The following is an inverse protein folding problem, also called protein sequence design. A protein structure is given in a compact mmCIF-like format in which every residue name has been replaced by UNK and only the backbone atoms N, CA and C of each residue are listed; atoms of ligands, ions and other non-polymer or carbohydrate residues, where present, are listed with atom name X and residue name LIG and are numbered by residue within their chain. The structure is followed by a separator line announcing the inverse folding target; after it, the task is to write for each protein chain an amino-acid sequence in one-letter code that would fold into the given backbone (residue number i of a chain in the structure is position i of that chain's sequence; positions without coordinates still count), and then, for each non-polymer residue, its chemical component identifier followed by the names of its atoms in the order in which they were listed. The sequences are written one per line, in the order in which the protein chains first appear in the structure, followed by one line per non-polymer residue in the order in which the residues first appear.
data_IF_183807797768
#
_entry.id   IF_183807797768
#
_cell.length_a   1.000
_cell.length_b   1.000
_cell.length_c   1.000
_cell.angle_alpha   90.00
_cell.angle_beta   90.00
_cell.angle_gamma   90.00
#
_symmetry.space_group_name_H-M   'P 1'
#
loop_
_entity.id
_entity.type
_entity.pdbx_description
1 polymer ?
#
# COMPACT_ATOMS: atom_id res chain seq x y z
N UNK A 1 -10.70 30.93 -30.26
CA UNK A 1 -9.42 30.72 -28.71
C UNK A 1 -9.99 31.98 -27.93
N UNK A 2 -10.04 33.37 -28.73
CA UNK A 2 -10.37 34.78 -28.10
C UNK A 2 -11.77 34.65 -27.18
N UNK A 3 -12.86 34.30 -27.85
CA UNK A 3 -14.00 34.45 -27.28
C UNK A 3 -14.22 33.12 -26.13
N UNK A 4 -13.29 31.80 -26.43
CA UNK A 4 -13.49 30.94 -24.77
C UNK A 4 -12.86 31.67 -23.69
N UNK A 5 -11.55 32.59 -24.27
CA UNK A 5 -10.43 33.05 -23.13
C UNK A 5 -11.32 33.94 -22.58
N UNK A 6 -12.00 34.74 -23.17
CA UNK A 6 -13.08 35.83 -22.78
C UNK A 6 -14.12 35.49 -21.59
N UNK A 7 -14.56 33.86 -22.33
CA UNK A 7 -15.67 33.82 -21.68
C UNK A 7 -15.07 32.95 -20.17
N UNK A 8 -14.07 32.26 -20.22
CA UNK A 8 -13.36 31.84 -18.86
C UNK A 8 -12.86 32.91 -17.79
N UNK A 9 -12.44 34.10 -18.44
CA UNK A 9 -12.40 35.23 -17.62
C UNK A 9 -13.07 35.33 -17.13
N UNK A 10 -14.48 35.68 -17.70
CA UNK A 10 -15.92 36.43 -17.09
C UNK A 10 -15.98 35.25 -15.99
N UNK A 11 -15.91 33.85 -16.02
CA UNK A 11 -16.30 33.13 -14.93
C UNK A 11 -15.51 33.08 -13.98
N UNK A 12 -14.16 33.59 -13.88
CA UNK A 12 -13.34 33.85 -12.78
C UNK A 12 -13.56 35.26 -12.31
N UNK A 13 -14.21 36.15 -13.01
CA UNK A 13 -14.19 37.09 -12.29
C UNK A 13 -16.05 37.13 -11.63
N UNK A 14 -16.52 36.22 -11.95
CA UNK A 14 -17.74 35.94 -11.00
C UNK A 14 -17.33 35.02 -10.10
N UNK A 15 -16.55 34.30 -10.24
CA UNK A 15 -15.91 33.28 -9.09
C UNK A 15 -15.79 34.19 -7.78
N UNK A 16 -15.07 35.41 -8.35
CA UNK A 16 -13.83 36.50 -7.50
C UNK A 16 -15.17 37.11 -6.95
N UNK A 17 -16.24 37.39 -7.24
CA UNK A 17 -16.85 38.84 -6.46
C UNK A 17 -17.34 38.18 -4.91
N UNK A 18 -17.32 39.36 -4.15
CA UNK A 18 -17.49 38.92 -2.34
C UNK A 18 -18.84 38.10 -2.38
N UNK A 19 -20.15 38.61 -2.98
CA UNK A 19 -21.11 38.61 -2.76
C UNK A 19 -22.14 37.24 -3.32
N UNK A 20 -21.64 36.97 -4.64
CA UNK A 20 -22.34 35.98 -5.37
C UNK A 20 -20.90 34.89 -5.94
N UNK A 21 -19.94 34.90 -5.48
CA UNK A 21 -18.58 34.21 -6.03
C UNK A 21 -18.63 32.53 -5.16
N UNK A 22 -18.93 32.69 -4.13
CA UNK A 22 -19.21 31.29 -3.61
C UNK A 22 -19.76 30.32 -4.36
N UNK A 23 -21.35 30.92 -4.28
CA UNK A 23 -22.69 30.21 -5.34
C UNK A 23 -21.97 29.90 -6.57
N UNK A 24 -21.13 30.77 -7.41
CA UNK A 24 -21.08 30.60 -9.18
C UNK A 24 -19.91 29.77 -8.60
N UNK A 25 -18.50 29.21 -7.37
CA UNK A 25 -17.88 28.48 -7.88
C UNK A 25 -18.55 27.23 -7.29
N UNK A 26 -19.91 26.77 -6.51
CA UNK A 26 -20.29 25.75 -6.25
C UNK A 26 -21.10 25.07 -7.00
N UNK A 27 -21.35 25.94 -8.36
CA UNK A 27 -22.44 25.41 -9.03
C UNK A 27 -21.17 25.13 -10.31
N UNK A 28 -19.75 25.62 -10.59
CA UNK A 28 -18.80 25.23 -11.23
C UNK A 28 -18.17 23.47 -10.99
N UNK A 29 -18.22 23.45 -9.62
CA UNK A 29 -17.80 22.78 -8.80
C UNK A 29 -19.05 20.81 -9.37
N UNK A 30 -20.00 21.34 -9.50
CA UNK A 30 -20.83 20.37 -9.96
C UNK A 30 -20.07 19.76 -11.48
N UNK A 31 -19.95 20.19 -12.14
CA UNK A 31 -19.32 19.98 -13.56
C UNK A 31 -17.88 19.88 -13.98
N UNK A 32 -17.13 20.59 -12.52
CA UNK A 32 -15.74 20.35 -13.55
C UNK A 32 -15.18 20.18 -11.94
N UNK A 33 -13.99 19.75 -12.34
CA UNK A 33 -13.44 19.07 -10.90
C UNK A 33 -12.67 20.37 -9.91
N UNK A 34 -12.56 20.34 -8.94
CA UNK A 34 -11.93 20.98 -7.65
C UNK A 34 -11.27 22.07 -8.53
N UNK A 35 -9.75 21.09 -8.99
CA UNK A 35 -8.47 22.09 -9.75
C UNK A 35 -8.94 22.51 -10.45
N UNK A 36 -9.69 22.30 -11.67
CA UNK A 36 -10.42 23.07 -12.97
C UNK A 36 -10.99 24.08 -12.39
N UNK A 37 -11.93 24.03 -11.14
CA UNK A 37 -12.53 25.65 -11.05
C UNK A 37 -11.69 26.46 -10.06
N UNK A 38 -10.53 26.18 -9.19
CA UNK A 38 -9.58 26.79 -8.69
C UNK A 38 -8.89 27.45 -9.78
N UNK A 39 -8.48 26.84 -10.88
CA UNK A 39 -7.45 27.62 -12.20
C UNK A 39 -8.42 28.76 -12.81
N UNK A 40 -9.85 28.02 -13.32
CA UNK A 40 -10.84 29.28 -13.58
C UNK A 40 -11.01 30.84 -12.64
N UNK A 41 -11.20 30.54 -11.06
CA UNK A 41 -10.90 31.45 -10.69
C UNK A 41 -9.42 32.46 -10.36
N UNK A 42 -8.69 31.52 -10.51
CA UNK A 42 -7.18 32.15 -9.66
C UNK A 42 -6.43 32.73 -11.34
N UNK A 43 -6.72 31.75 -12.55
CA UNK A 43 -5.88 31.80 -13.99
C UNK A 43 -6.47 33.29 -14.58
N UNK A 44 -5.54 33.26 -15.62
CA UNK A 44 -5.98 33.95 -16.87
C UNK A 44 -6.62 33.26 -17.73
N UNK A 45 -7.99 33.68 -18.60
CA UNK A 45 -8.66 32.93 -19.33
C UNK A 45 -8.15 31.40 -20.64
N UNK A 46 -6.36 32.64 -20.96
CA UNK A 46 -6.17 31.99 -21.99
C UNK A 46 -5.69 30.06 -21.32
N UNK A 47 -5.26 30.34 -19.66
CA UNK A 47 -4.47 29.33 -19.56
C UNK A 47 -5.27 28.36 -18.98
N UNK A 48 -6.93 28.52 -18.54
CA UNK A 48 -8.05 28.11 -18.36
C UNK A 48 -8.23 27.37 -19.45
N UNK A 49 -8.06 27.79 -21.09
CA UNK A 49 -8.76 27.30 -22.29
C UNK A 49 -7.70 26.01 -21.96
N UNK A 50 -6.50 26.38 -22.13
CA UNK A 50 -5.68 25.61 -22.75
C UNK A 50 -5.65 24.08 -21.43
N UNK A 51 -5.81 24.43 -20.30
CA UNK A 51 -6.09 23.27 -19.29
C UNK A 51 -6.95 22.06 -19.53
N UNK A 52 -8.23 22.66 -20.10
CA UNK A 52 -9.47 22.44 -20.30
C UNK A 52 -9.20 21.33 -21.94
N UNK A 53 -8.39 21.90 -22.77
CA UNK A 53 -7.92 21.13 -23.77
C UNK A 53 -6.79 20.01 -23.86
N UNK A 54 -6.23 19.94 -22.32
CA UNK A 54 -4.81 19.33 -21.91
C UNK A 54 -5.85 18.21 -21.77
N UNK A 55 -5.05 16.94 -21.57
CA UNK A 55 -5.34 15.75 -20.71
C UNK A 55 -4.15 15.99 -19.81
N UNK A 56 -5.45 16.03 -18.64
CA UNK A 56 -4.01 15.60 -17.20
C UNK A 56 -4.83 14.81 -16.45
N UNK A 57 -4.03 14.07 -16.06
CA UNK A 57 -4.35 12.92 -15.37
C UNK A 57 -2.80 12.94 -14.00
N UNK A 58 -3.63 13.04 -13.12
CA UNK A 58 -2.92 13.65 -11.51
C UNK A 58 -3.73 13.46 -10.50
N UNK A 59 -2.87 12.75 -9.28
CA UNK A 59 -3.56 11.91 -8.03
C UNK A 59 -4.71 13.43 -7.84
N UNK A 60 -4.26 14.39 -7.74
CA UNK A 60 -5.60 15.62 -7.96
C UNK A 60 -6.25 15.89 -8.68
N UNK A 61 -5.92 15.89 -9.40
CA UNK A 61 -6.84 15.97 -10.98
C UNK A 61 -6.87 15.61 -11.91
N UNK A 62 -8.01 14.82 -12.43
CA UNK A 62 -8.19 13.87 -13.53
C UNK A 62 -9.23 14.66 -14.04
N UNK A 63 -9.07 14.60 -15.66
CA UNK A 63 -9.46 15.63 -16.49
C UNK A 63 -9.09 15.09 -18.22
N UNK A 64 -9.85 14.16 -18.76
CA UNK A 64 -9.13 13.41 -20.01
C UNK A 64 -10.10 14.20 -21.14
N UNK A 65 -9.90 13.85 -22.55
CA UNK A 65 -10.57 14.14 -23.48
C UNK A 65 -12.19 13.90 -23.11
N UNK A 66 -12.56 12.59 -23.14
CA UNK A 66 -13.71 11.67 -23.22
C UNK A 66 -14.87 12.58 -21.98
N UNK A 67 -14.31 13.39 -21.31
CA UNK A 67 -14.81 13.66 -19.87
C UNK A 67 -15.28 15.15 -20.56
N UNK A 68 -14.53 15.66 -20.82
CA UNK A 68 -14.34 17.62 -21.81
C UNK A 68 -15.86 16.87 -23.05
N UNK A 69 -15.60 15.62 -23.23
CA UNK A 69 -16.81 15.45 -24.75
C UNK A 69 -17.91 15.51 -24.07
N UNK A 70 -18.31 13.99 -22.90
CA UNK A 70 -19.45 14.16 -22.14
C UNK A 70 -19.95 15.12 -21.33
N UNK A 71 -19.14 16.43 -21.30
CA UNK A 71 -19.10 17.37 -20.47
C UNK A 71 -20.07 18.40 -21.03
N UNK A 72 -19.42 18.59 -22.51
CA UNK A 72 -19.82 19.60 -23.28
C UNK A 72 -21.13 19.05 -24.33
N UNK A 73 -21.57 17.79 -24.03
CA UNK A 73 -22.57 17.13 -24.65
C UNK A 73 -23.16 17.24 -24.21
N UNK A 74 -23.46 17.46 -22.51
CA UNK A 74 -24.60 17.56 -21.36
C UNK A 74 -25.09 19.23 -21.86
N UNK A 75 -24.08 19.87 -21.53
CA UNK A 75 -24.17 21.76 -21.39
C UNK A 75 -24.70 21.61 -22.58
N UNK A 76 -24.16 21.60 -23.34
CA UNK A 76 -25.37 21.45 -25.18
C UNK A 76 -26.47 21.24 -25.07
N UNK A 77 -26.88 19.76 -24.45
CA UNK A 77 -28.38 19.12 -24.30
C UNK A 77 -28.87 20.70 -23.11
N UNK A 78 -28.33 20.68 -22.10
CA UNK A 78 -29.05 21.84 -20.95
C UNK A 78 -29.14 23.12 -21.72
N UNK A 79 -28.42 23.59 -22.68
CA UNK A 79 -28.56 25.09 -23.38
C UNK A 79 -29.60 24.76 -24.37
N UNK A 80 -30.24 23.74 -25.03
CA UNK A 80 -31.32 23.82 -26.12
C UNK A 80 -32.11 23.42 -25.43
N UNK A 81 -32.02 22.35 -24.33
CA UNK A 81 -33.45 22.53 -23.28
C UNK A 81 -33.75 23.57 -23.01
N UNK A 82 -32.91 24.31 -22.15
CA UNK A 82 -33.14 25.96 -22.03
C UNK A 82 -33.95 26.95 -22.64
N UNK A 83 -33.29 26.94 -24.33
CA UNK A 83 -33.53 27.94 -25.10
C UNK A 83 -34.99 27.09 -25.49
N UNK A 84 -35.54 25.98 -26.26
CA UNK A 84 -36.89 25.30 -26.85
C UNK A 84 -38.04 26.16 -25.63
N UNK A 85 -37.51 26.41 -23.71
CA UNK A 85 -38.19 26.69 -23.05
C UNK A 85 -38.60 28.30 -23.32
N UNK A 86 -37.71 28.58 -23.25
CA UNK A 86 -37.50 30.07 -23.18
C UNK A 86 -38.13 31.00 -24.61
N UNK A 87 -38.47 30.02 -25.43
CA UNK A 87 -39.30 29.83 -26.79
C UNK A 87 -40.57 29.76 -26.62
N UNK A 88 -40.86 29.47 -25.64
CA UNK A 88 -42.26 28.47 -25.39
C UNK A 88 -43.30 30.29 -24.23
N UNK A 89 -42.10 31.13 -24.07
CA UNK A 89 -42.84 32.54 -23.83
C UNK A 89 -42.68 32.70 -22.76
N UNK A 90 -42.47 31.32 -21.44
CA UNK A 90 -42.38 31.01 -20.16
C UNK A 90 -40.93 32.12 -19.64
N UNK A 91 -41.01 33.51 -18.68
CA UNK A 91 -40.37 33.61 -17.49
C UNK A 91 -39.71 32.09 -16.47
N UNK A 92 -38.75 31.34 -17.47
CA UNK A 92 -38.39 30.14 -16.46
C UNK A 92 -37.07 30.22 -15.85
N UNK A 93 -37.71 30.17 -14.24
CA UNK A 93 -36.37 30.83 -13.40
C UNK A 93 -35.46 29.55 -13.07
N UNK A 94 -34.52 29.75 -13.87
CA UNK A 94 -33.76 28.78 -14.35
C UNK A 94 -33.14 28.00 -12.96
N UNK A 95 -32.91 27.15 -12.54
CA UNK A 95 -32.04 26.66 -11.47
C UNK A 95 -31.22 25.52 -12.18
N UNK A 96 -29.72 25.32 -11.90
CA UNK A 96 -29.16 24.06 -12.22
C UNK A 96 -30.00 22.53 -11.65
N UNK A 97 -29.88 21.96 -12.67
CA UNK A 97 -30.70 20.75 -12.20
C UNK A 97 -29.91 19.80 -11.30
N UNK A 98 -30.72 19.65 -9.99
CA UNK A 98 -29.92 17.91 -9.30
C UNK A 98 -29.62 17.29 -10.30
N UNK A 99 -28.87 17.22 -11.14
CA UNK A 99 -28.09 15.99 -11.76
C UNK A 99 -27.15 15.72 -10.84
N UNK A 100 -27.16 14.12 -10.69
CA UNK A 100 -26.37 13.40 -9.81
C UNK A 100 -25.17 13.09 -10.70
N UNK A 101 -24.18 14.47 -10.72
CA UNK A 101 -22.35 14.64 -11.32
C UNK A 101 -22.42 13.57 -12.88
N UNK A 102 -21.60 14.21 -13.47
CA UNK A 102 -20.74 13.67 -14.17
C UNK A 102 -19.45 12.72 -13.92
N UNK A 103 -19.52 12.59 -12.55
CA UNK A 103 -18.62 11.62 -11.43
C UNK A 103 -19.12 10.08 -12.19
N UNK A 104 -20.26 9.65 -12.80
CA UNK A 104 -20.57 8.35 -13.14
C UNK A 104 -19.14 7.91 -14.09
N UNK A 105 -18.62 8.34 -14.66
CA UNK A 105 -17.28 8.00 -15.42
C UNK A 105 -16.57 6.91 -14.31
N UNK A 106 -16.20 7.68 -13.09
CA UNK A 106 -15.27 7.41 -12.29
C UNK A 106 -15.88 6.51 -11.00
N UNK A 107 -17.23 6.68 -11.00
CA UNK A 107 -17.55 6.13 -9.58
C UNK A 107 -16.92 4.67 -9.05
N UNK A 108 -16.10 4.15 -10.15
CA UNK A 108 -15.44 2.59 -9.58
C UNK A 108 -14.00 3.11 -9.19
N UNK A 109 -13.71 4.40 -9.34
CA UNK A 109 -12.08 4.63 -8.77
C UNK A 109 -12.02 5.37 -6.76
N UNK A 110 -11.82 5.05 -6.22
CA UNK A 110 -11.65 4.79 -5.01
C UNK A 110 -10.53 6.15 -4.90
N UNK A 111 -11.57 7.48 -4.52
CA UNK A 111 -11.10 8.58 -4.12
C UNK A 111 -11.50 9.33 -2.56
N UNK A 112 -10.26 9.47 -1.58
CA UNK A 112 -9.96 9.54 -0.34
C UNK A 112 -9.15 11.18 -0.21
N UNK A 113 -10.60 12.20 -0.09
CA UNK A 113 -9.82 13.67 0.21
C UNK A 113 -10.14 14.25 -0.78
N UNK A 114 -9.92 14.07 -2.00
CA UNK A 114 -10.19 14.48 -3.15
C UNK A 114 -9.04 13.68 -4.14
N UNK A 115 -8.09 12.97 -3.68
CA UNK A 115 -7.05 12.61 -4.37
C UNK A 115 -7.68 10.62 -4.66
N UNK A 116 -7.11 10.27 -5.81
CA UNK A 116 -7.41 9.29 -6.66
C UNK A 116 -6.30 8.35 -6.60
N UNK A 117 -6.71 7.31 -5.48
CA UNK A 117 -5.81 6.44 -4.84
C UNK A 117 -4.51 5.59 -5.52
N UNK A 118 -5.48 5.21 -6.43
CA UNK A 118 -4.32 4.34 -7.92
C UNK A 118 -3.35 5.10 -8.57
N UNK A 119 -3.91 6.46 -9.28
CA UNK A 119 -2.95 7.42 -9.61
C UNK A 119 -1.98 7.76 -8.49
N UNK A 120 -2.12 8.08 -7.18
CA UNK A 120 -1.07 8.46 -6.40
C UNK A 120 -0.19 7.14 -6.17
N UNK A 121 -0.91 6.16 -6.05
CA UNK A 121 0.18 4.78 -6.08
C UNK A 121 0.89 4.60 -7.59
N UNK A 122 0.66 5.10 -8.68
CA UNK A 122 1.80 5.40 -10.11
C UNK A 122 3.32 6.36 -9.44
N UNK A 123 2.81 7.43 -8.88
CA UNK A 123 3.58 8.64 -8.83
C UNK A 123 3.58 8.86 -7.16
N UNK A 124 4.23 8.14 -5.99
CA UNK A 124 3.77 8.45 -4.74
C UNK A 124 4.63 10.07 -3.90
N UNK A 125 5.57 10.07 -4.75
CA UNK A 125 6.70 11.48 -4.77
C UNK A 125 5.76 12.82 -5.09
N UNK A 126 4.68 12.73 -5.90
CA UNK A 126 3.73 13.41 -6.66
C UNK A 126 3.65 14.65 -4.80
N UNK A 127 3.70 15.35 -5.19
CA UNK A 127 3.58 17.25 -4.43
C UNK A 127 2.06 17.27 -3.82
N UNK A 128 1.39 16.93 -3.34
CA UNK A 128 0.24 16.87 -2.26
C UNK A 128 0.15 18.24 -1.69
N UNK A 129 -0.81 19.28 -2.34
CA UNK A 129 -1.34 20.16 -1.40
C UNK A 129 -1.48 20.04 0.09
N UNK A 130 -2.32 18.66 0.29
CA UNK A 130 -2.84 18.94 1.78
C UNK A 130 -2.69 17.28 2.01
N UNK A 131 -1.03 16.93 2.32
CA UNK A 131 -0.74 15.40 2.41
C UNK A 131 -1.67 15.34 3.50
N UNK A 132 -2.20 15.86 4.96
CA UNK A 132 -2.79 16.12 5.96
C UNK A 132 -4.35 15.22 5.62
N UNK A 133 -4.77 15.94 5.28
CA UNK A 133 -6.16 15.78 5.21
C UNK A 133 -6.42 14.42 4.01
N UNK A 134 -5.40 13.99 2.94
CA UNK A 134 -5.34 12.50 2.60
C UNK A 134 -5.00 11.46 3.15
N UNK A 135 -4.35 11.98 4.18
CA UNK A 135 -3.43 10.65 5.87
C UNK A 135 -5.09 10.48 6.52
N UNK A 136 -5.62 11.62 6.88
CA UNK A 136 -7.20 11.19 7.84
C UNK A 136 -8.05 10.59 6.91
N UNK A 137 -8.05 11.02 5.80
CA UNK A 137 -9.32 10.18 4.80
C UNK A 137 -8.69 8.88 4.12
N UNK A 138 -7.45 8.62 4.48
CA UNK A 138 -6.99 7.15 4.10
C UNK A 138 -7.19 6.63 5.21
N UNK A 139 -7.00 6.87 6.95
CA UNK A 139 -6.96 6.54 8.11
C UNK A 139 -8.51 5.78 7.91
N UNK A 140 -9.32 6.97 8.12
CA UNK A 140 -10.90 6.60 8.21
C UNK A 140 -11.79 5.64 7.38
N UNK A 141 -11.07 6.12 6.15
CA UNK A 141 -11.71 4.61 5.25
C UNK A 141 -11.36 3.29 5.25
N UNK A 142 -9.76 3.34 5.96
CA UNK A 142 -8.98 2.11 5.79
C UNK A 142 -9.76 1.77 6.73
N UNK A 143 -9.73 2.12 7.84
CA UNK A 143 -10.41 1.12 9.28
C UNK A 143 -12.05 0.89 9.03
N UNK A 144 -12.61 1.97 8.36
CA UNK A 144 -14.17 1.46 8.22
C UNK A 144 -14.41 0.64 7.05
N UNK A 145 -13.15 0.31 6.06
CA UNK A 145 -13.97 -0.81 4.85
C UNK A 145 -12.95 -2.07 5.60
N UNK A 146 -11.55 -2.07 6.52
CA UNK A 146 -11.67 -3.12 7.34
C UNK A 146 -13.11 -3.75 8.40
N UNK A 147 -13.40 -2.66 9.03
CA UNK A 147 -14.63 -3.28 9.54
C UNK A 147 -15.79 -3.81 9.19
N UNK A 148 -15.87 -3.11 8.18
CA UNK A 148 -17.00 -3.58 7.05
C UNK A 148 -16.48 -5.09 6.31
N UNK A 149 -15.40 -5.64 6.02
CA UNK A 149 -15.16 -7.20 6.18
C UNK A 149 -15.31 -8.19 7.84
N UNK A 150 -15.83 -7.31 8.63
CA UNK A 150 -15.91 -8.27 10.14
C UNK A 150 -17.08 -8.47 10.10
N UNK A 151 -18.27 -7.38 9.83
CA UNK A 151 -19.40 -7.70 9.95
C UNK A 151 -20.69 -8.20 8.96
N UNK A 152 -20.15 -8.11 7.60
CA UNK A 152 -20.47 -8.83 6.00
C UNK A 152 -20.43 -10.11 6.12
N UNK A 153 -21.06 -10.91 5.90
CA UNK A 153 -21.12 -12.30 4.95
C UNK A 153 -21.16 -12.45 3.47
N UNK A 154 -21.41 -10.84 3.07
CA UNK A 154 -21.33 -10.68 1.79
C UNK A 154 -19.74 -10.24 1.17
N UNK A 155 -19.66 -10.16 -0.19
CA UNK A 155 -18.34 -10.15 -0.85
C UNK A 155 -17.77 -8.65 -1.03
N UNK A 156 -17.86 -7.95 0.36
CA UNK A 156 -17.17 -6.94 -0.10
C UNK A 156 -15.21 -6.85 -0.73
N UNK A 157 -15.41 -6.64 -1.41
CA UNK A 157 -14.36 -6.57 -2.22
C UNK A 157 -12.67 -6.18 -1.63
N UNK A 158 -12.19 -7.78 -0.88
CA UNK A 158 -11.00 -7.37 -0.81
C UNK A 158 -9.83 -6.23 -0.98
N UNK A 159 -9.59 -6.17 -2.58
CA UNK A 159 -9.34 -5.23 -2.73
C UNK A 159 -9.24 -3.58 -2.30
N UNK A 160 -10.59 -3.24 -1.89
CA UNK A 160 -10.36 -1.95 -1.76
C UNK A 160 -9.39 -1.72 -0.11
N UNK A 161 -9.27 -2.74 1.11
CA UNK A 161 -8.95 -2.49 2.24
C UNK A 161 -7.13 -2.51 1.71
N UNK A 162 -7.08 -3.35 0.82
CA UNK A 162 -5.64 -4.00 0.55
C UNK A 162 -5.32 -2.35 -0.55
N UNK A 163 -6.00 -1.60 -1.27
CA UNK A 163 -5.18 -0.74 -2.29
C UNK A 163 -5.18 0.37 -1.04
N UNK A 164 -6.02 0.74 0.11
CA UNK A 164 -5.84 1.95 0.45
C UNK A 164 -4.77 1.72 1.74
N UNK A 165 -4.50 0.21 2.05
CA UNK A 165 -3.40 0.12 2.93
C UNK A 165 -2.16 0.32 2.30
N UNK A 166 -2.03 0.26 1.11
CA UNK A 166 -0.74 0.08 0.30
C UNK A 166 -0.34 1.59 -0.14
N UNK A 167 -1.55 2.43 -0.54
CA UNK A 167 -1.65 4.01 -0.64
C UNK A 167 -1.59 4.86 0.95
N UNK A 168 -1.74 4.15 2.06
CA UNK A 168 -1.06 4.14 3.60
C UNK A 168 0.15 4.80 3.33
N UNK A 169 0.74 3.30 3.72
CA UNK A 169 2.51 2.80 4.18
C UNK A 169 3.38 3.54 2.63
N UNK A 170 2.82 3.90 1.59
CA UNK A 170 3.56 4.41 0.35
C UNK A 170 3.35 5.68 0.84
N UNK A 171 2.53 6.61 1.09
CA UNK A 171 2.39 8.02 1.46
C UNK A 171 3.34 8.26 3.01
N UNK A 172 3.00 7.46 3.90
CA UNK A 172 4.27 7.61 5.35
C UNK A 172 5.28 7.20 5.22
N UNK A 173 5.91 6.27 3.72
CA UNK A 173 7.20 6.00 3.26
C UNK A 173 8.18 7.43 3.13
N UNK A 174 7.06 7.65 1.95
CA UNK A 174 7.84 9.35 1.33
C UNK A 174 7.32 10.69 2.43
N UNK A 175 6.75 10.23 3.07
CA UNK A 175 6.54 11.64 4.09
C UNK A 175 6.71 11.10 5.62
N UNK A 176 7.32 10.66 6.19
CA UNK A 176 7.56 9.76 7.87
C UNK A 176 6.92 10.73 8.31
N UNK A 177 6.78 12.20 8.35
CA UNK A 177 6.95 13.36 9.87
C UNK A 177 5.00 13.31 9.55
N UNK A 178 4.88 12.70 8.67
CA UNK A 178 3.04 12.51 8.99
C UNK A 178 2.90 11.42 9.88
N UNK A 179 3.66 10.16 10.08
CA UNK A 179 3.54 9.60 11.26
C UNK A 179 3.26 10.16 12.70
N UNK A 180 3.64 11.31 13.20
CA UNK A 180 3.32 11.45 14.18
C UNK A 180 1.78 11.49 14.17
N UNK A 181 1.43 12.32 13.39
CA UNK A 181 0.36 13.01 13.27
C UNK A 181 -0.77 11.62 13.58
N UNK A 182 -0.62 10.35 12.94
CA UNK A 182 -1.81 9.57 13.18
C UNK A 182 -1.23 9.04 14.52
N UNK A 183 -0.72 9.10 14.80
CA UNK A 183 -0.52 8.66 16.45
C UNK A 183 -1.31 10.05 17.65
N UNK A 184 -1.09 11.03 17.27
CA UNK A 184 -2.07 12.10 18.11
C UNK A 184 -3.71 12.01 17.90
N UNK A 185 -3.95 11.64 16.63
CA UNK A 185 -5.66 11.42 16.47
C UNK A 185 -5.67 9.84 16.76
N UNK A 186 -5.06 9.32 17.31
CA UNK A 186 -5.60 7.85 17.73
C UNK A 186 -6.12 6.84 17.39
N UNK A 187 -5.83 6.76 15.51
CA UNK A 187 -5.75 5.70 14.73
C UNK A 187 -5.02 4.56 15.55
N UNK A 188 -4.34 4.50 16.24
CA UNK A 188 -3.08 3.37 16.32
C UNK A 188 -3.74 2.38 17.56
N UNK A 189 -4.55 2.36 17.97
CA UNK A 189 -5.63 1.49 19.14
C UNK A 189 -6.57 0.93 18.12
N UNK A 190 -7.11 1.40 17.41
CA UNK A 190 -8.53 1.15 16.39
C UNK A 190 -7.59 0.06 15.20
N UNK A 191 -6.23 0.41 14.64
CA UNK A 191 -5.61 -0.52 13.83
C UNK A 191 -5.19 -1.68 14.38
N UNK A 192 -4.82 -1.81 15.79
CA UNK A 192 -4.76 -2.80 16.76
C UNK A 192 -5.52 -3.86 17.44
N UNK A 193 -7.10 -3.01 17.48
CA UNK A 193 -8.06 -3.58 17.43
C UNK A 193 -8.56 -4.74 16.22
N UNK A 194 -8.59 -4.17 15.00
CA UNK A 194 -8.68 -4.32 13.48
C UNK A 194 -8.01 -5.74 13.18
N UNK A 195 -6.78 -5.47 13.37
CA UNK A 195 -6.18 -6.66 13.50
C UNK A 195 -6.48 -8.47 14.53
N UNK A 196 -6.55 -7.55 15.35
CA UNK A 196 -6.74 -8.64 17.01
C UNK A 196 -8.34 -9.42 16.41
N UNK A 197 -9.05 -8.32 15.93
CA UNK A 197 -10.32 -9.46 15.51
C UNK A 197 -10.63 -10.34 14.36
N UNK A 198 -9.79 -10.04 12.99
CA UNK A 198 -9.33 -10.82 12.42
C UNK A 198 -8.69 -12.05 13.12
N UNK A 199 -7.69 -12.09 13.89
CA UNK A 199 -6.79 -13.14 14.26
C UNK A 199 -7.46 -14.20 15.04
N UNK A 200 -8.69 -13.93 15.35
CA UNK A 200 -9.40 -14.53 16.36
C UNK A 200 -10.69 -15.63 15.32
N UNK A 201 -10.21 -15.47 14.27
CA UNK A 201 -11.51 -16.38 13.34
C UNK A 201 -10.54 -17.59 12.81
N UNK A 202 -9.42 -17.49 12.56
CA UNK A 202 -8.60 -18.86 11.79
C UNK A 202 -8.97 -20.15 13.09
N UNK A 203 -8.45 -19.46 14.48
CA UNK A 203 -8.58 -20.75 15.24
C UNK A 203 -10.25 -21.18 14.65
N UNK A 204 -11.14 -20.77 13.98
CA UNK A 204 -12.56 -21.25 14.78
C UNK A 204 -12.72 -21.93 12.68
N UNK A 205 -12.07 -21.62 11.58
CA UNK A 205 -11.86 -22.23 10.77
C UNK A 205 -10.89 -23.11 10.22
N UNK A 206 -9.83 -23.52 11.14
CA UNK A 206 -8.95 -24.63 11.14
C UNK A 206 -9.40 -25.74 12.09
N UNK A 207 -10.48 -25.78 12.82
CA UNK A 207 -10.88 -26.47 13.57
C UNK A 207 -11.80 -27.44 12.72
N UNK A 208 -12.65 -27.37 11.52
CA UNK A 208 -13.51 -28.27 11.28
C UNK A 208 -13.29 -29.48 10.20
N UNK A 209 -12.08 -29.00 10.01
CA UNK A 209 -11.37 -30.46 9.18
C UNK A 209 -11.50 -31.62 10.28
N UNK A 210 -11.19 -31.95 10.71
CA UNK A 210 -10.91 -33.15 11.76
C UNK A 210 -12.44 -34.19 11.85
N UNK A 211 -13.10 -33.88 11.84
CA UNK A 211 -14.46 -34.54 11.70
C UNK A 211 -15.73 -34.95 10.58
N UNK A 212 -14.77 -35.76 9.49
CA UNK A 212 -15.57 -36.38 8.58
C UNK A 212 -14.69 -37.08 7.84
N UNK A 213 -14.19 -38.42 7.75
CA UNK A 213 -14.51 -39.46 6.93
C UNK A 213 -13.64 -40.58 7.51
N UNK A 214 -14.64 -41.98 8.07
CA UNK A 214 -13.91 -43.32 7.82
C UNK A 214 -14.30 -44.02 7.10
N UNK A 215 -13.37 -43.85 5.91
CA UNK A 215 -13.68 -45.34 4.93
C UNK A 215 -12.34 -45.56 4.27
N UNK A 216 -11.75 -47.15 4.83
CA UNK A 216 -11.28 -47.79 3.66
C UNK A 216 -9.42 -47.24 2.94
N UNK A 217 -8.40 -48.26 3.18
CA UNK A 217 -7.17 -47.60 2.41
C UNK A 217 -6.98 -48.43 1.05
N UNK A 218 -7.11 -47.17 0.14
CA UNK A 218 -6.51 -48.04 -1.65
C UNK A 218 -5.45 -47.01 -1.39
N UNK A 219 -3.94 -48.20 -1.31
CA UNK A 219 -2.62 -48.08 -1.74
C UNK A 219 -3.01 -47.67 -3.66
N UNK A 220 -2.33 -46.85 -3.76
CA UNK A 220 -1.71 -46.33 -5.52
C UNK A 220 -0.74 -45.64 -5.60
N UNK A 221 0.75 -45.19 -5.74
CA UNK A 221 1.66 -45.11 -6.48
C UNK A 221 1.71 -43.35 -6.59
N UNK A 222 2.83 -43.22 -6.62
CA UNK A 222 3.63 -41.63 -7.25
C UNK A 222 2.98 -41.01 -8.60
N UNK A 223 2.86 -39.98 -8.48
CA UNK A 223 3.63 -38.64 -9.56
C UNK A 223 3.48 -37.63 -9.03
N UNK A 224 3.97 -36.68 -9.24
CA UNK A 224 4.59 -35.35 -9.77
C UNK A 224 3.54 -34.27 -8.46
N UNK A 225 4.46 -33.98 -7.24
CA UNK A 225 3.64 -32.94 -6.74
C UNK A 225 4.55 -31.74 -7.10
N UNK A 226 3.20 -30.55 -7.85
CA UNK A 226 2.97 -29.86 -8.09
C UNK A 226 2.64 -29.15 -6.67
N UNK A 227 3.60 -28.13 -6.07
CA UNK A 227 3.64 -27.44 -5.00
C UNK A 227 2.08 -26.45 -5.00
N UNK A 228 1.77 -27.08 -3.84
CA UNK A 228 0.43 -26.30 -3.13
C UNK A 228 0.70 -25.18 -3.36
N UNK A 229 1.06 -23.96 -3.95
CA UNK A 229 0.59 -22.60 -3.13
C UNK A 229 -0.62 -22.56 -2.68
N UNK A 230 -0.74 -22.64 -1.20
CA UNK A 230 -1.61 -22.29 -0.52
C UNK A 230 -2.19 -21.01 -0.83
N UNK A 231 -3.19 -20.54 -1.02
CA UNK A 231 -4.09 -19.59 -1.63
C UNK A 231 -4.52 -18.90 -0.44
N UNK A 232 -3.96 -17.83 -0.35
CA UNK A 232 -3.66 -17.04 0.95
C UNK A 232 -5.57 -16.43 0.95
N UNK A 233 -6.08 -16.53 2.35
CA UNK A 233 -7.68 -16.14 2.36
C UNK A 233 -7.17 -14.54 1.85
N UNK A 234 -8.45 -14.34 1.25
CA UNK A 234 -9.00 -12.65 1.62
C UNK A 234 -8.57 -12.00 3.07
N UNK A 235 -8.79 -12.49 3.68
CA UNK A 235 -9.13 -11.98 5.56
C UNK A 235 -7.28 -12.12 5.98
N UNK A 236 -6.69 -13.08 5.41
CA UNK A 236 -5.42 -13.00 5.68
C UNK A 236 -4.72 -11.95 5.17
N UNK A 237 -4.75 -11.47 4.24
CA UNK A 237 -4.41 -10.41 3.04
C UNK A 237 -4.87 -8.63 3.74
N UNK A 238 -6.00 -8.91 4.45
CA UNK A 238 -6.79 -7.89 4.66
C UNK A 238 -5.52 -7.69 6.69
N UNK A 239 -5.37 -8.87 6.79
CA UNK A 239 -4.45 -8.88 8.29
C UNK A 239 -3.12 -8.32 8.31
N UNK A 240 -2.62 -9.02 7.00
CA UNK A 240 -0.69 -8.68 6.65
C UNK A 240 -1.09 -7.44 5.70
N UNK A 241 -1.95 -6.57 5.67
CA UNK A 241 -2.35 -5.22 5.10
C UNK A 241 -2.27 -4.10 6.58
N UNK A 242 -2.71 -4.68 7.87
CA UNK A 242 -2.96 -3.97 8.75
C UNK A 242 -1.91 -4.24 9.45
N UNK A 243 -0.77 -5.45 9.36
CA UNK A 243 0.66 -5.58 10.19
C UNK A 243 1.60 -4.47 9.31
N UNK A 244 1.43 -4.64 8.03
CA UNK A 244 2.14 -3.49 7.13
C UNK A 244 1.93 -2.42 7.52
N UNK A 245 0.93 -1.63 7.46
CA UNK A 245 0.68 -0.55 8.02
C UNK A 245 1.28 -0.16 9.86
N UNK A 246 0.73 -1.30 10.55
CA UNK A 246 1.73 -0.83 12.16
C UNK A 246 2.75 -0.92 12.00
N UNK A 247 3.78 -1.71 10.94
CA UNK A 247 4.82 -1.74 10.65
C UNK A 247 5.66 -0.71 10.27
N UNK A 248 4.97 0.62 9.62
CA UNK A 248 5.57 1.66 9.06
C UNK A 248 5.09 2.26 9.75
N UNK A 249 4.15 2.87 10.70
CA UNK A 249 3.89 3.62 11.83
C UNK A 249 5.09 3.08 13.23
N UNK A 250 5.38 2.45 13.15
CA UNK A 250 6.19 1.75 14.38
C UNK A 250 7.65 2.55 14.32
N UNK A 251 8.03 2.71 12.65
CA UNK A 251 9.20 3.69 12.56
C UNK A 251 8.89 5.26 13.54
N UNK A 252 7.91 5.68 13.84
CA UNK A 252 7.74 6.96 14.81
C UNK A 252 7.34 6.17 15.84
N UNK A 253 8.46 7.32 16.66
CA UNK A 253 8.16 6.92 18.45
C UNK A 253 7.25 7.05 19.00
N UNK A 254 6.25 8.42 18.36
CA UNK A 254 4.99 8.69 19.12
C UNK A 254 3.91 7.38 18.77
N UNK A 255 4.42 6.95 17.60
CA UNK A 255 3.05 5.98 17.34
C UNK A 255 3.67 4.30 17.97
N UNK A 256 5.11 4.24 18.39
CA UNK A 256 5.55 3.00 19.01
C UNK A 256 5.06 3.28 20.28
N UNK A 257 5.03 4.11 21.39
CA UNK A 257 4.72 4.91 22.31
C UNK A 257 2.65 4.45 22.57
N UNK A 258 2.25 5.17 21.39
CA UNK A 258 0.46 4.67 21.14
C UNK A 258 0.75 3.17 21.36
N UNK A 259 1.51 2.28 20.18
CA UNK A 259 0.91 0.97 20.40
C UNK A 259 1.25 0.24 22.03
N UNK A 260 2.24 0.94 23.01
CA UNK A 260 2.57 -0.17 24.23
C UNK A 260 1.39 0.70 25.19
N UNK A 261 0.59 1.56 24.78
CA UNK A 261 -0.42 2.38 25.46
C UNK A 261 -1.92 1.04 25.80
N UNK A 262 -1.71 0.41 26.82
CA UNK A 262 -2.98 -0.15 26.70
C UNK A 262 -4.06 0.17 27.34
N UNK A 263 -5.02 0.58 27.22
CA UNK A 263 -6.27 0.32 27.59
C UNK A 263 -7.09 -0.46 28.06
N UNK A 264 -8.49 -0.40 28.94
CA UNK A 264 -9.10 -1.43 28.94
C UNK A 264 -10.00 -2.02 27.37
N UNK A 265 -9.98 -2.77 27.48
CA UNK A 265 -10.43 -3.53 25.97
C UNK A 265 -9.80 -3.65 25.02
N UNK A 266 -8.49 -2.97 25.02
CA UNK A 266 -7.58 -2.35 23.77
C UNK A 266 -6.74 -4.12 23.81
N UNK A 267 -6.24 -5.46 22.66
CA UNK A 267 -5.42 -6.32 22.87
C UNK A 267 -4.54 -5.74 22.63
N UNK A 268 -3.56 -6.20 23.31
CA UNK A 268 -2.14 -6.47 23.74
C UNK A 268 -1.28 -6.39 22.56
N UNK A 269 -0.14 -5.57 21.79
CA UNK A 269 0.37 -5.28 20.63
C UNK A 269 1.23 -6.23 20.77
N UNK A 270 1.95 -6.94 21.33
CA UNK A 270 2.83 -7.84 21.91
C UNK A 270 2.50 -9.02 21.65
N UNK A 271 1.18 -9.47 22.45
CA UNK A 271 0.68 -11.09 21.92
C UNK A 271 0.21 -10.78 20.37
N UNK A 272 0.02 -9.83 19.83
CA UNK A 272 -0.70 -9.77 18.38
C UNK A 272 0.47 -10.36 17.50
N UNK A 273 1.39 -9.21 17.66
CA UNK A 273 2.71 -9.75 16.77
C UNK A 273 3.39 -11.01 17.25
N UNK A 274 2.94 -11.47 18.74
CA UNK A 274 3.86 -12.97 18.77
C UNK A 274 2.62 -14.18 17.82
N UNK A 275 1.29 -13.55 17.75
CA UNK A 275 0.66 -14.76 17.10
C UNK A 275 0.68 -14.34 15.32
N UNK A 276 1.21 -13.11 15.21
CA UNK A 276 1.42 -12.57 13.58
C UNK A 276 2.88 -13.43 13.25
N UNK A 277 3.74 -13.77 14.08
CA UNK A 277 4.85 -14.61 13.94
C UNK A 277 4.51 -16.19 13.11
N UNK A 278 3.57 -16.48 13.60
CA UNK A 278 3.01 -18.00 12.91
C UNK A 278 2.08 -17.54 11.72
N UNK A 279 1.84 -16.40 11.01
CA UNK A 279 1.35 -16.25 9.81
C UNK A 279 2.29 -15.84 8.63
N UNK A 280 1.35 -16.77 7.65
CA UNK A 280 2.06 -16.89 6.12
C UNK A 280 2.90 -15.83 5.67
N UNK A 281 4.05 -15.48 5.61
CA UNK A 281 4.38 -13.96 4.79
C UNK A 281 4.57 -12.64 6.09
N UNK A 282 3.78 -12.91 7.11
CA UNK A 282 3.76 -11.61 7.85
C UNK A 282 4.74 -12.22 9.06
N UNK A 283 5.67 -13.45 9.26
CA UNK A 283 6.20 -13.82 10.20
C UNK A 283 7.73 -12.90 10.28
N UNK A 284 8.83 -12.48 9.72
CA UNK A 284 9.58 -11.53 9.50
C UNK A 284 9.26 -10.20 9.88
N UNK A 285 7.71 -9.75 8.84
CA UNK A 285 7.41 -8.24 9.35
C UNK A 285 6.94 -7.64 10.64
N UNK A 286 6.50 -9.22 11.51
CA UNK A 286 6.39 -9.04 12.32
C UNK A 286 7.43 -9.14 13.75
N UNK A 287 8.49 -9.70 13.15
CA UNK A 287 9.89 -9.36 14.26
C UNK A 287 10.17 -7.95 14.10
N UNK A 288 10.34 -7.83 12.56
CA UNK A 288 10.84 -6.59 12.56
C UNK A 288 10.06 -5.28 13.09
N UNK A 289 8.67 -5.25 13.23
CA UNK A 289 7.63 -4.33 14.00
C UNK A 289 8.20 -4.82 15.50
N UNK A 290 8.13 -5.80 15.89
CA UNK A 290 8.41 -5.99 17.42
C UNK A 290 9.79 -5.04 18.28
N UNK A 291 11.16 -5.60 16.84
CA UNK A 291 12.19 -4.97 16.80
C UNK A 291 12.07 -3.00 17.00
N UNK A 292 11.40 -2.72 16.01
CA UNK A 292 10.61 -1.13 16.17
C UNK A 292 10.54 -0.85 16.96
N UNK A 293 8.99 -1.43 17.47
CA UNK A 293 8.06 -0.69 18.85
C UNK A 293 9.01 -0.69 20.03
N UNK A 294 10.34 -1.93 20.25
CA UNK A 294 10.95 -1.78 21.39
C UNK A 294 12.52 -1.54 21.23
N UNK A 295 12.54 -0.03 20.28
CA UNK A 295 13.38 0.47 20.15
C UNK A 295 13.40 1.52 21.46
N UNK A 296 15.57 2.00 21.46
CA UNK A 296 15.89 2.86 22.88
C UNK A 296 14.98 3.90 22.65
N UNK A 297 14.71 4.56 21.67
CA UNK A 297 13.49 5.96 21.72
C UNK A 297 12.18 5.37 22.21
N UNK A 298 11.62 4.58 21.91
CA UNK A 298 10.47 4.41 23.30
C UNK A 298 10.48 4.51 24.65
N UNK A 299 9.82 5.22 25.42
CA UNK A 299 9.40 5.65 26.70
C UNK A 299 8.48 4.39 27.53
N UNK A 300 7.68 3.56 26.41
CA UNK A 300 6.50 2.95 27.18
C UNK A 300 7.21 1.43 26.75
N UNK A 301 8.57 1.14 26.45
CA UNK A 301 9.40 0.33 26.17
C UNK A 301 8.71 -1.08 27.31
N UNK A 302 9.48 -0.49 28.70
CA UNK A 302 9.02 -1.15 29.71
C UNK A 302 7.37 -1.82 30.09
N UNK A 303 6.90 -0.92 29.51
CA UNK A 303 5.16 -1.68 29.09
C UNK A 303 5.14 -3.01 28.22
N UNK A 304 5.53 -2.86 27.46
CA UNK A 304 6.02 -3.55 26.23
C UNK A 304 7.22 -5.03 26.23
N UNK A 305 8.25 -4.93 27.16
CA UNK A 305 8.96 -5.83 27.60
C UNK A 305 8.26 -6.52 28.92
N UNK A 306 7.10 -5.96 29.57
CA UNK A 306 6.44 -6.34 30.55
C UNK A 306 5.09 -7.70 30.04
N UNK A 307 4.85 -6.54 28.66
CA UNK A 307 3.87 -7.68 28.00
C UNK A 307 4.36 -9.01 27.86
N UNK A 308 5.55 -8.95 26.64
CA UNK A 308 6.22 -9.87 26.49
C UNK A 308 6.53 -11.45 27.60
N UNK A 309 6.73 -10.36 28.63
CA UNK A 309 7.26 -11.74 30.13
C UNK A 309 6.27 -12.38 30.45
N UNK A 310 5.05 -11.50 29.92
CA UNK A 310 3.44 -12.01 30.60
C UNK A 310 3.00 -13.43 29.40
N UNK A 311 2.87 -12.91 28.18
CA UNK A 311 2.68 -13.61 27.17
C UNK A 311 3.70 -15.21 26.71
N UNK A 312 5.20 -14.40 27.20
CA UNK A 312 6.06 -15.81 26.81
C UNK A 312 6.80 -15.71 25.87
N UNK A 313 6.48 -14.67 25.21
CA UNK A 313 7.22 -14.15 24.15
C UNK A 313 9.05 -14.27 23.68
N UNK A 314 9.70 -14.40 25.09
CA UNK A 314 10.68 -14.61 25.17
C UNK A 314 11.41 -15.94 24.97
N UNK A 315 10.52 -17.01 25.33
CA UNK A 315 10.11 -18.15 24.98
C UNK A 315 10.42 -18.90 23.66
N UNK A 316 9.92 -18.09 23.00
CA UNK A 316 8.99 -17.98 21.34
C UNK A 316 10.10 -17.98 20.28
N UNK A 317 10.89 -16.40 21.11
CA UNK A 317 12.10 -16.12 20.43
C UNK A 317 13.86 -16.98 20.38
N UNK A 318 12.90 -17.54 22.19
CA UNK A 318 14.69 -18.72 21.92
C UNK A 318 14.33 -19.93 21.10
N UNK A 319 13.28 -19.94 20.92
CA UNK A 319 12.57 -21.52 20.11
C UNK A 319 12.78 -21.33 18.63
N UNK A 320 12.69 -19.90 18.32
CA UNK A 320 13.28 -19.51 16.50
C UNK A 320 14.63 -19.77 16.68
N UNK A 321 15.69 -19.54 17.58
CA UNK A 321 16.81 -19.34 17.67
C UNK A 321 17.17 -21.02 17.42
N UNK A 322 16.61 -21.77 18.23
CA UNK A 322 16.97 -23.42 18.75
C UNK A 322 16.41 -24.21 17.11
N UNK A 323 17.25 -24.17 16.48
CA UNK A 323 17.68 -24.89 14.90
C UNK A 323 17.54 -25.87 14.91
N UNK A 324 18.20 -27.03 16.38
CA UNK A 324 18.54 -28.19 16.27
C UNK A 324 17.00 -28.59 17.35
N UNK A 325 16.40 -28.63 17.70
CA UNK A 325 15.34 -29.14 18.55
C UNK A 325 13.84 -28.64 17.54
N UNK A 326 13.72 -28.30 16.58
CA UNK A 326 12.39 -28.84 15.43
C UNK A 326 11.76 -28.25 15.74
N UNK A 327 11.48 -27.05 16.12
CA UNK A 327 9.70 -26.71 16.74
C UNK A 327 8.98 -27.35 17.73
N UNK A 328 9.72 -27.46 18.95
CA UNK A 328 9.10 -27.84 20.11
C UNK A 328 8.01 -26.66 20.83
N UNK A 329 7.76 -25.56 20.19
CA UNK A 329 6.97 -24.62 20.21
C UNK A 329 6.32 -24.71 18.89
N UNK A 330 4.72 -24.96 18.94
CA UNK A 330 3.96 -25.40 17.85
C UNK A 330 3.71 -24.08 16.39
N UNK A 331 4.17 -22.81 16.80
CA UNK A 331 5.01 -21.79 15.96
C UNK A 331 6.03 -22.13 14.94
N UNK A 332 6.70 -22.39 15.35
CA UNK A 332 7.93 -22.76 14.30
C UNK A 332 7.33 -24.22 13.19
N UNK A 333 6.60 -24.62 13.46
CA UNK A 333 6.00 -25.72 12.59
C UNK A 333 5.10 -25.02 11.43
N UNK A 334 4.37 -24.11 11.83
CA UNK A 334 3.71 -22.89 10.91
C UNK A 334 4.16 -22.44 10.02
N UNK A 335 5.82 -22.30 10.53
CA UNK A 335 6.21 -21.49 9.62
C UNK A 335 7.14 -22.18 8.36
N UNK A 336 6.95 -21.97 7.39
CA UNK A 336 7.68 -22.31 6.11
C UNK A 336 8.31 -21.42 5.33
N UNK A 337 9.98 -21.16 6.43
CA UNK A 337 10.66 -20.17 5.50
C UNK A 337 11.86 -21.02 5.12
N UNK A 338 12.01 -20.24 4.01
CA UNK A 338 13.17 -20.50 3.35
C UNK A 338 14.62 -20.07 4.20
N UNK A 339 15.82 -20.98 3.55
CA UNK A 339 17.35 -20.66 4.78
C UNK A 339 17.17 -19.22 4.66
N UNK A 340 16.98 -18.02 3.84
CA UNK A 340 16.98 -16.37 3.43
C UNK A 340 16.29 -16.06 4.49
N UNK A 341 15.23 -16.46 4.91
CA UNK A 341 14.41 -16.11 5.71
C UNK A 341 14.30 -16.65 7.04
N UNK A 342 15.22 -17.51 7.35
CA UNK A 342 15.35 -18.48 8.58
C UNK A 342 16.58 -17.43 9.19
N UNK A 343 17.41 -16.99 8.04
CA UNK A 343 18.70 -16.25 8.44
C UNK A 343 18.23 -15.17 9.34
N UNK A 344 17.48 -14.00 8.33
CA UNK A 344 17.06 -13.18 8.28
C UNK A 344 16.11 -13.33 10.13
N UNK A 345 14.94 -14.32 10.33
CA UNK A 345 14.39 -14.32 11.52
C UNK A 345 14.88 -14.60 12.20
N UNK A 346 16.19 -15.15 12.45
CA UNK A 346 16.79 -15.27 13.43
C UNK A 346 17.97 -14.30 14.02
N UNK A 347 18.38 -13.23 12.88
CA UNK A 347 18.49 -11.66 13.21
C UNK A 347 17.97 -10.90 14.26
N UNK A 348 16.65 -11.27 13.81
CA UNK A 348 15.47 -10.23 14.30
C UNK A 348 15.00 -10.79 15.91
N UNK A 349 15.22 -12.24 15.79
CA UNK A 349 15.12 -12.78 16.83
C UNK A 349 16.14 -12.10 18.13
N UNK A 350 17.38 -11.95 17.60
CA UNK A 350 18.48 -11.90 18.74
C UNK A 350 18.32 -10.25 18.73
N UNK A 351 18.15 -9.78 18.13
CA UNK A 351 18.32 -8.18 18.53
C UNK A 351 16.96 -8.17 19.35
N UNK A 352 15.61 -8.27 19.11
CA UNK A 352 14.74 -8.39 19.99
C UNK A 352 14.79 -8.74 21.25
N UNK A 353 15.72 -9.73 21.71
CA UNK A 353 15.66 -10.56 22.32
C UNK A 353 17.54 -9.33 23.62
N UNK A 354 17.87 -8.97 22.51
CA UNK A 354 19.01 -7.78 23.18
C UNK A 354 18.20 -6.43 23.78
N UNK A 355 16.82 -6.27 22.58
CA UNK A 355 16.16 -4.87 23.13
C UNK A 355 15.28 -5.24 24.68
N UNK A 356 15.35 -6.26 24.74
CA UNK A 356 14.48 -6.51 26.01
C UNK A 356 15.12 -7.28 27.20
N UNK A 357 16.53 -7.56 27.21
CA UNK A 357 17.78 -7.63 27.57
C UNK A 357 18.24 -5.90 28.60
N UNK A 358 18.47 -5.47 27.72
CA UNK A 358 18.58 -3.63 27.57
C UNK A 358 17.85 -3.21 28.88
N UNK A 359 18.49 -2.03 28.62
CA UNK A 359 18.24 -0.78 30.31
C UNK A 359 16.42 -1.04 30.26
N UNK A 360 15.77 -1.08 31.91
CA UNK A 360 14.66 -1.40 32.04
C UNK A 360 14.00 -2.11 33.14
N UNK A 361 13.18 -1.67 33.95
CA UNK A 361 12.53 -2.38 35.07
C UNK A 361 12.58 -4.10 34.95
N UNK A 362 12.30 -4.34 33.57
CA UNK A 362 11.75 -6.00 34.03
C UNK A 362 13.43 -6.73 33.17
N UNK A 363 14.47 -5.48 32.88
CA UNK A 363 15.87 -6.35 32.15
C UNK A 363 15.95 -7.28 32.94
N UNK A 364 16.45 -7.10 34.46
CA UNK A 364 17.17 -8.21 35.48
C UNK A 364 16.10 -10.08 35.06
N UNK A 365 14.94 -9.65 34.66
CA UNK A 365 14.42 -11.19 35.23
C UNK A 365 14.44 -11.64 33.42
N UNK A 366 14.33 -10.84 32.38
CA UNK A 366 14.46 -11.74 31.55
C UNK A 366 16.43 -11.56 30.98
N UNK A 367 16.80 -11.05 31.19
CA UNK A 367 18.73 -11.40 31.50
C UNK A 367 18.72 -13.02 32.48
N UNK A 368 17.94 -13.36 33.00
CA UNK A 368 17.50 -14.11 34.10
C UNK A 368 17.41 -15.61 33.15
N UNK A 369 16.37 -15.52 32.75
CA UNK A 369 15.55 -16.26 31.83
C UNK A 369 16.35 -16.75 30.21
N UNK A 370 17.38 -15.44 29.82
CA UNK A 370 18.10 -15.59 29.07
C UNK A 370 19.74 -16.44 29.10
N UNK A 371 20.24 -16.05 30.31
CA UNK A 371 21.20 -17.18 31.05
C UNK A 371 21.00 -18.28 31.38
N UNK A 372 19.73 -18.73 31.62
CA UNK A 372 19.55 -19.89 32.15
C UNK A 372 19.41 -20.68 30.42
N UNK A 373 19.27 -20.29 29.41
CA UNK A 373 19.06 -20.74 27.93
C UNK A 373 20.55 -20.95 27.24
N UNK A 374 20.91 -22.06 27.02
CA UNK A 374 22.15 -23.04 26.40
C UNK A 374 22.21 -22.54 25.23
N UNK A 375 21.04 -21.78 24.44
CA UNK A 375 20.85 -21.46 23.15
C UNK A 375 21.06 -20.05 23.21
N UNK A 376 21.00 -18.84 23.92
CA UNK A 376 21.07 -18.00 24.21
C UNK A 376 22.52 -17.56 23.97
N UNK A 377 23.48 -18.80 24.85
CA UNK A 377 24.92 -18.93 25.46
C UNK A 377 25.56 -18.80 23.84
N UNK A 378 25.05 -19.14 22.86
CA UNK A 378 25.91 -19.62 21.53
C UNK A 378 25.23 -18.03 20.74
N UNK A 379 24.30 -17.32 20.97
CA UNK A 379 23.84 -16.34 19.83
C UNK A 379 24.33 -14.94 20.28
N UNK A 380 24.45 -15.32 21.58
CA UNK A 380 24.80 -13.50 22.79
C UNK A 380 26.00 -12.60 22.41
N UNK A 381 26.71 -13.34 21.13
CA UNK A 381 27.98 -12.36 21.37
C UNK A 381 28.60 -12.58 19.95
N UNK A 382 27.45 -12.85 18.83
CA UNK A 382 27.41 -13.41 17.72
C UNK A 382 27.07 -11.91 16.76
N UNK A 383 28.66 -11.34 15.79
CA UNK A 383 28.33 -10.35 15.54
C UNK A 383 27.27 -10.68 13.97
N UNK A 384 26.08 -9.47 13.81
CA UNK A 384 25.03 -9.84 13.17
C UNK A 384 25.52 -10.41 11.16
N UNK A 385 26.44 -9.82 11.04
CA UNK A 385 27.13 -9.59 9.64
C UNK A 385 27.44 -10.93 8.88
N UNK A 386 26.70 -11.87 9.78
CA UNK A 386 27.65 -13.16 9.38
C UNK A 386 25.94 -14.18 8.92
N UNK A 387 24.96 -13.24 9.23
CA UNK A 387 23.93 -14.30 8.52
C UNK A 387 23.06 -13.39 7.56
N UNK A 388 23.36 -11.78 6.86
CA UNK A 388 23.05 -11.09 6.29
C UNK A 388 23.13 -11.74 4.30
N UNK A 389 22.45 -11.98 3.77
CA UNK A 389 22.53 -12.74 2.23
C UNK A 389 23.43 -10.67 1.91
N UNK A 390 24.14 -11.06 0.73
CA UNK A 390 25.13 -9.69 0.08
C UNK A 390 24.13 -8.56 -0.16
N UNK A 391 22.45 -9.26 -0.80
CA UNK A 391 21.27 -8.00 -0.91
C UNK A 391 21.26 -6.99 -0.18
N UNK A 392 20.86 -7.51 1.10
CA UNK A 392 19.99 -7.06 2.45
C UNK A 392 21.27 -5.65 2.81
N UNK A 393 22.73 -5.62 2.37
CA UNK A 393 22.79 -4.53 3.26
C UNK A 393 23.22 -3.51 2.29
N UNK A 394 23.08 -3.89 0.72
CA UNK A 394 23.06 -3.03 -0.43
C UNK A 394 21.36 -1.82 -0.29
N UNK A 395 20.63 -2.31 0.06
CA UNK A 395 19.39 -1.85 0.09
C UNK A 395 18.92 -0.55 1.04
N UNK A 396 18.41 0.45 0.54
CA UNK A 396 18.14 1.39 1.64
C UNK A 396 16.94 1.40 2.44
N UNK A 397 16.49 0.10 2.06
CA UNK A 397 15.32 -0.11 2.86
C UNK A 397 15.36 -1.48 3.92
N UNK A 398 16.63 -2.09 3.60
CA UNK A 398 17.67 -3.03 4.43
C UNK A 398 16.25 -4.57 3.92
N UNK A 399 16.10 -5.62 5.07
CA UNK A 399 15.35 -6.64 4.75
C UNK A 399 13.80 -6.16 4.23
N UNK A 400 13.44 -5.03 4.81
CA UNK A 400 12.12 -4.53 4.37
C UNK A 400 12.11 -4.50 2.82
N UNK A 401 13.09 -4.34 1.65
CA UNK A 401 12.79 -4.34 0.45
C UNK A 401 12.83 -5.84 -0.40
N UNK A 402 13.12 -6.71 0.18
CA UNK A 402 13.20 -8.36 0.00
C UNK A 402 11.69 -8.70 -0.14
N UNK A 403 10.94 -8.20 1.12
CA UNK A 403 9.56 -8.44 1.31
C UNK A 403 8.45 -7.59 0.50
N UNK A 404 8.80 -6.92 -0.34
CA UNK A 404 8.19 -6.11 -1.28
C UNK A 404 7.91 -5.98 -2.67
N UNK A 405 8.92 -7.07 -3.06
CA UNK A 405 9.42 -7.67 -4.37
C UNK A 405 8.10 -8.50 -4.37
N UNK A 406 7.28 -9.57 -3.16
CA UNK A 406 6.40 -10.17 -3.68
C UNK A 406 4.92 -9.33 -3.67
N UNK A 407 5.12 -7.93 -3.32
CA UNK A 407 4.06 -7.47 -3.52
C UNK A 407 3.87 -6.12 -4.76
N UNK A 408 5.22 -5.73 -5.71
CA UNK A 408 4.57 -5.78 -6.61
C UNK A 408 3.97 -6.50 -7.91
N UNK A 409 3.75 -7.06 -7.35
CA UNK A 409 2.55 -7.90 -8.45
C UNK A 409 1.14 -7.58 -8.34
N UNK A 410 0.63 -6.61 -7.54
CA UNK A 410 -0.42 -5.90 -7.77
C UNK A 410 -0.62 -4.94 -8.91
N UNK A 411 -0.69 -5.23 -10.07
CA UNK A 411 -1.09 -4.05 -11.45
C UNK A 411 -1.73 -3.25 -11.22
N UNK A 412 -2.23 -2.42 -10.25
CA UNK A 412 -2.57 -1.39 -10.42
C UNK A 412 -3.24 -0.41 -11.54
N UNK A 413 -2.45 -1.26 -12.41
CA UNK A 413 -3.22 -0.24 -13.89
C UNK A 413 -3.96 0.07 -14.60
N UNK A 414 -4.97 1.27 -14.74
CA UNK A 414 -5.75 1.03 -15.83
C UNK A 414 -5.72 0.46 -16.98
N UNK A 415 -6.67 0.15 -17.45
CA UNK A 415 -6.52 -0.87 -18.49
C UNK A 415 -6.74 0.15 -19.76
N UNK A 416 -5.45 0.22 -20.39
CA UNK A 416 -5.54 1.31 -21.88
C UNK A 416 -6.11 0.14 -22.67
N UNK A 417 -6.55 0.52 -23.78
CA UNK A 417 -6.92 -0.23 -24.92
C UNK A 417 -5.20 -0.86 -25.03
N UNK A 418 -5.05 -1.94 -25.68
CA UNK A 418 -4.04 -2.92 -26.17
C UNK A 418 -3.37 -1.93 -27.48
N UNK A 419 -2.35 -0.99 -27.44
CA UNK A 419 -1.98 0.19 -28.39
C UNK A 419 -0.88 -0.98 -29.00
N UNK A 420 -1.24 -1.30 -29.96
CA UNK A 420 -0.43 -1.54 -31.09
C UNK A 420 1.28 -1.47 -31.50
N UNK A 421 2.37 -1.78 -30.56
CA UNK A 421 3.61 -1.34 -30.86
C UNK A 421 3.83 -1.01 -32.46
N UNK A 422 4.63 0.04 -32.70
CA UNK A 422 5.09 0.19 -33.89
C UNK A 422 6.01 -0.97 -33.74
N UNK A 423 6.54 -1.81 -34.75
CA UNK A 423 7.71 -2.69 -35.10
C UNK A 423 8.70 -2.16 -35.40
N UNK A 424 9.49 -2.10 -34.24
CA UNK A 424 10.88 -1.81 -34.78
C UNK A 424 11.73 -1.84 -35.76
N UNK A 425 11.67 -1.86 -36.77
CA UNK A 425 12.51 -2.31 -38.01
C UNK A 425 13.93 -2.06 -37.44
N UNK A 426 14.56 -3.63 -37.47
CA UNK A 426 15.96 -3.40 -37.43
C UNK A 426 16.75 -3.40 -38.84
N UNK A 427 17.80 -2.34 -38.93
CA UNK A 427 18.26 -1.99 -40.07
C UNK A 427 19.30 -3.11 -39.83
N UNK A 428 19.71 -3.59 -40.95
CA UNK A 428 20.93 -4.50 -40.80
C UNK A 428 22.18 -3.47 -40.74
N UNK A 429 23.42 -3.69 -39.75
CA UNK A 429 24.51 -3.08 -39.70
C UNK A 429 25.17 -3.44 -41.05
N UNK A 430 25.39 -2.79 -41.97
CA UNK A 430 27.03 -3.12 -42.69
C UNK A 430 28.41 -3.37 -42.23
N UNK A 431 28.48 -4.53 -42.54
CA UNK A 431 30.26 -4.63 -42.42
C UNK A 431 31.13 -4.05 -43.28
N UNK A 432 31.98 -3.35 -42.77
CA UNK A 432 33.52 -3.12 -43.73
C UNK A 432 33.81 -4.37 -44.78
N UNK A 433 34.05 -4.08 -45.65
CA UNK A 433 35.02 -5.09 -46.93
C UNK A 433 36.17 -5.56 -46.47
N UNK A 434 36.82 -6.85 -46.44
CA UNK A 434 38.56 -7.18 -46.32
C UNK A 434 39.32 -6.62 -47.22
N UNK A 435 39.98 -6.34 -46.90
CA UNK A 435 41.57 -5.59 -47.28
C UNK A 435 41.90 -7.28 -48.29
N UNK A 436 42.45 -7.24 -49.87
CA UNK A 436 43.00 -7.85 -50.43
C UNK A 436 44.33 -7.11 -50.82
N UNK A 437 45.20 -7.67 -50.53
CA UNK A 437 47.01 -7.39 -50.65
C UNK A 437 47.54 -8.46 -52.00
N UNK A 438 48.21 -7.68 -52.28
CA UNK A 438 48.34 -8.04 -54.11
C UNK A 438 48.96 -9.77 -54.39
N UNK A 439 48.66 -9.80 -56.07
CA UNK A 439 49.38 -10.52 -56.74
C UNK A 439 49.43 -10.13 -58.26
N UNK A 440 51.09 -9.84 -58.66
CA UNK A 440 51.63 -9.57 -59.80
C UNK A 440 50.79 -10.28 -61.02
N UNK A 441 50.72 -9.89 -62.66
CA UNK A 441 50.19 -10.07 -63.30
C UNK A 441 51.36 -11.22 -64.69
N UNK A 442 50.51 -11.84 -65.38
CA UNK A 442 50.86 -12.25 -66.48
C UNK A 442 50.67 -12.95 -67.62
N UNK A 443 50.04 -12.33 -68.66
CA UNK A 443 49.98 -12.81 -70.11
C UNK A 443 48.76 -14.37 -70.42
N UNK A 444 47.82 -13.54 -71.17
CA UNK A 444 48.07 -14.04 -72.83
C UNK A 444 46.86 -15.29 -73.19
N UNK A 445 46.57 -14.30 -74.40
CA UNK A 445 45.84 -15.54 -75.35
C UNK A 445 44.03 -15.63 -75.18
N UNK A 446 43.37 -14.96 -76.20
CA UNK A 446 42.98 -15.06 -77.83
C UNK A 446 42.39 -16.40 -77.86
N UNK A 447 41.51 -16.92 -78.67
CA UNK A 447 40.56 -17.70 -79.40
C UNK A 447 39.14 -17.75 -78.85
N UNK A 448 38.00 -18.23 -79.41
CA UNK A 448 37.57 -17.72 -80.88
C UNK A 448 36.39 -17.29 -80.73
#
# INVERSE_FOLDING_TARGET
MQQRAAAASLLGKLAGQPMHGPRVAITLARFLPDGLVSAIRDGPGEAVVSSLEQTTETPELVWTPAMAASLSAQLSTMAADLYQEQMKGRLVDWDVPEQPSGQHVMKDEPQVGGIYVRLFLKDPKFPLRNPKRFLEGLLDQYVSSVAATHYEANAVDPELPLLLSAALVSLLRVHPALADHVGYLGYVPKLVAAMAYEGRRETMASGQDTSRAQAEPIEHDNSDGVPETTVQTPQERVRLSCLRVLHQLASSTTCAEAMAATSAGTPQVVALLMKAIGWQGGSILALETLKRVVGAGNRARDALVAQGLKVGLVDVLLGILDWRAGGRQGLCNQMKWNESEASIGRVLAVEVLHAFATEGAHCAKVREILNSSDVWSAYKDQKHDLFLPSNAQTSAAGVAGLIESSSSRLTYALTAAPSSQPALVRLPSSSPPPSTGPVNPASGRRHS
#
